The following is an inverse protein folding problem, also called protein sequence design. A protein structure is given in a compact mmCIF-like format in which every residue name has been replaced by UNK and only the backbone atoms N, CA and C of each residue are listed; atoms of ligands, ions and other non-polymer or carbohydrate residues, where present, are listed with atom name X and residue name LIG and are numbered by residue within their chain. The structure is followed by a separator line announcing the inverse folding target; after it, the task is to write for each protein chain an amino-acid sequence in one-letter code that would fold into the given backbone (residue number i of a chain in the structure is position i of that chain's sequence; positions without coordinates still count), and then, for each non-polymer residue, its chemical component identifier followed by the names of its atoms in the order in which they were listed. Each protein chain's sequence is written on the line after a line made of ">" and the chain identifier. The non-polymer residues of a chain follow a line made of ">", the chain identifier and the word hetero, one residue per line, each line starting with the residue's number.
data_IF_878364566984
#
_entry.id   IF_878364566984
#
_cell.length_a   1.000
_cell.length_b   1.000
_cell.length_c   1.000
_cell.angle_alpha   90.00
_cell.angle_beta   90.00
_cell.angle_gamma   90.00
#
_symmetry.space_group_name_H-M   'P 1'
#
loop_
_entity.id
_entity.type
_entity.pdbx_description
1 polymer ?
#
# COMPACT_ATOMS: atom_id res chain seq x y z
N UNK A 1 18.78 -28.70 -8.44
CA UNK A 1 18.25 -27.53 -8.81
C UNK A 1 19.24 -26.64 -8.36
N UNK A 2 19.76 -25.45 -8.75
CA UNK A 2 20.60 -24.81 -8.57
C UNK A 2 20.52 -23.56 -7.59
N UNK A 3 20.89 -23.46 -6.26
CA UNK A 3 20.40 -22.41 -5.09
C UNK A 3 20.31 -21.11 -5.65
N UNK A 4 19.44 -20.34 -4.97
CA UNK A 4 18.51 -19.16 -5.50
C UNK A 4 19.50 -18.72 -3.89
N UNK A 5 20.36 -17.62 -4.33
CA UNK A 5 21.22 -16.94 -3.24
C UNK A 5 20.32 -15.68 -3.22
N UNK A 6 19.87 -15.42 -1.07
CA UNK A 6 19.25 -14.41 -0.65
C UNK A 6 19.67 -13.14 -1.35
N UNK A 7 20.87 -12.87 -1.75
CA UNK A 7 21.43 -11.50 -2.56
C UNK A 7 20.53 -11.27 -3.78
N UNK A 8 19.76 -11.93 -4.53
CA UNK A 8 19.08 -12.03 -5.36
C UNK A 8 17.90 -10.78 -5.32
N UNK A 9 17.40 -10.98 -3.95
CA UNK A 9 15.92 -10.43 -3.21
C UNK A 9 17.02 -9.43 -2.94
N UNK A 10 17.91 -8.79 -2.65
CA UNK A 10 17.69 -7.33 -2.17
C UNK A 10 18.17 -7.68 -0.65
N UNK A 11 18.76 -8.49 0.06
CA UNK A 11 19.12 -8.57 1.42
C UNK A 11 20.01 -8.20 1.53
N UNK A 12 20.64 -7.74 2.38
CA UNK A 12 22.03 -6.87 3.08
C UNK A 12 22.81 -8.04 3.72
N UNK A 13 21.74 -9.53 4.54
CA UNK A 13 22.56 -10.70 5.44
C UNK A 13 22.81 -11.37 4.09
N UNK A 14 24.48 -11.06 3.98
CA UNK A 14 25.52 -11.90 3.08
C UNK A 14 25.43 -13.33 4.15
N UNK A 15 25.09 -13.74 4.88
CA UNK A 15 24.95 -15.06 5.66
C UNK A 15 24.06 -15.99 6.09
N UNK A 16 22.42 -15.55 5.51
CA UNK A 16 21.32 -16.18 5.88
C UNK A 16 21.50 -17.51 4.68
N UNK A 17 21.93 -18.58 5.05
CA UNK A 17 21.62 -19.53 4.02
C UNK A 17 20.16 -19.32 3.69
N UNK A 18 19.53 -19.69 2.48
CA UNK A 18 18.36 -19.59 1.82
C UNK A 18 17.39 -20.68 2.07
N UNK A 19 17.81 -21.30 3.30
CA UNK A 19 17.34 -22.53 3.45
C UNK A 19 17.78 -23.71 2.13
N UNK A 20 17.37 -24.78 2.52
CA UNK A 20 17.83 -26.31 1.71
C UNK A 20 16.37 -26.12 0.37
N UNK A 21 16.59 -26.35 -0.91
CA UNK A 21 15.42 -26.47 -1.65
C UNK A 21 14.08 -27.40 -1.34
N UNK A 22 13.14 -27.25 -1.54
CA UNK A 22 12.20 -28.65 -1.33
C UNK A 22 11.64 -28.22 -2.75
N UNK A 23 11.25 -29.64 -3.13
CA UNK A 23 10.71 -30.26 -4.39
C UNK A 23 9.32 -29.51 -3.76
N UNK A 24 8.74 -29.08 -5.00
CA UNK A 24 7.40 -28.50 -5.29
C UNK A 24 7.47 -28.46 -6.81
N UNK A 25 6.19 -28.96 -7.19
CA UNK A 25 5.65 -28.92 -8.49
C UNK A 25 5.44 -27.46 -8.71
N UNK A 26 6.11 -26.69 -10.00
CA UNK A 26 6.13 -25.27 -10.54
C UNK A 26 4.08 -25.42 -11.06
N UNK A 27 3.96 -24.01 -10.44
CA UNK A 27 2.63 -24.16 -10.15
C UNK A 27 2.65 -22.66 -11.06
N UNK A 28 1.42 -22.56 -11.92
CA UNK A 28 1.12 -21.47 -13.00
C UNK A 28 -0.49 -21.33 -12.63
N UNK A 29 -0.37 -20.17 -12.62
CA UNK A 29 -2.26 -19.56 -12.00
C UNK A 29 -2.89 -18.20 -12.76
N UNK A 30 -3.82 -17.62 -12.36
CA UNK A 30 -4.33 -16.79 -12.64
C UNK A 30 -4.59 -15.95 -11.72
N UNK A 31 -4.47 -14.94 -10.89
CA UNK A 31 -4.92 -14.06 -10.12
C UNK A 31 -4.89 -12.18 -10.23
N UNK A 32 -6.21 -11.89 -9.96
CA UNK A 32 -6.24 -10.01 -10.42
C UNK A 32 -6.01 -9.46 -11.63
N UNK A 33 -6.63 -10.70 -13.26
CA UNK A 33 -5.70 -10.30 -14.16
C UNK A 33 -4.19 -10.13 -14.60
N UNK A 34 -3.50 -11.32 -13.68
CA UNK A 34 -2.12 -11.21 -13.91
C UNK A 34 -1.76 -12.77 -13.33
N UNK A 35 -0.79 -13.02 -14.41
CA UNK A 35 -0.16 -14.73 -14.75
C UNK A 35 0.99 -14.75 -13.33
N UNK A 36 1.06 -15.63 -12.24
CA UNK A 36 1.66 -15.99 -11.39
C UNK A 36 2.37 -17.08 -11.60
N UNK A 37 3.55 -17.65 -11.03
CA UNK A 37 4.34 -18.56 -10.83
C UNK A 37 5.10 -18.26 -10.03
N UNK A 38 4.82 -20.02 -9.62
CA UNK A 38 5.23 -20.61 -8.05
C UNK A 38 6.64 -21.50 -8.59
N UNK A 39 7.87 -21.05 -8.97
CA UNK A 39 8.92 -21.91 -9.08
C UNK A 39 9.57 -23.10 -8.29
N UNK A 40 9.94 -22.11 -6.87
CA UNK A 40 10.61 -22.80 -5.54
C UNK A 40 10.64 -22.80 -4.45
N UNK A 41 10.34 -23.52 -3.47
CA UNK A 41 10.49 -23.51 -2.11
C UNK A 41 11.76 -24.10 -1.90
N UNK A 42 12.35 -23.05 -0.18
CA UNK A 42 12.90 -23.23 0.39
C UNK A 42 12.81 -23.72 1.89
N UNK A 43 13.24 -24.59 2.66
CA UNK A 43 12.96 -24.64 4.32
C UNK A 43 14.24 -24.94 4.80
N UNK A 44 14.20 -24.44 5.83
CA UNK A 44 15.29 -24.64 6.90
C UNK A 44 14.59 -25.20 8.73
N UNK A 45 15.13 -25.16 9.13
CA UNK A 45 14.47 -25.93 10.88
C UNK A 45 13.02 -25.19 11.08
N UNK A 46 12.78 -23.65 11.02
CA UNK A 46 12.25 -22.44 11.65
C UNK A 46 11.32 -21.70 10.83
N UNK A 47 11.84 -22.11 9.52
CA UNK A 47 11.39 -21.10 8.13
C UNK A 47 11.11 -22.12 6.90
N UNK A 48 10.53 -21.40 6.03
CA UNK A 48 9.85 -21.40 4.76
C UNK A 48 10.34 -20.73 3.75
N UNK A 49 10.89 -20.37 2.94
CA UNK A 49 11.09 -19.22 1.62
C UNK A 49 10.44 -19.85 0.65
N UNK A 50 9.61 -19.46 -0.27
CA UNK A 50 8.53 -19.30 -1.59
C UNK A 50 9.17 -18.31 -2.48
N UNK A 51 9.54 -18.58 -3.73
CA UNK A 51 9.95 -17.74 -4.54
C UNK A 51 8.40 -17.82 -5.35
N UNK A 52 7.91 -16.47 -5.90
CA UNK A 52 6.76 -16.31 -6.08
C UNK A 52 6.87 -15.36 -7.44
N UNK A 53 6.83 -15.41 -8.37
CA UNK A 53 6.66 -14.20 -9.46
C UNK A 53 5.18 -13.65 -10.38
N UNK A 54 5.33 -12.99 -10.48
CA UNK A 54 4.12 -12.23 -11.10
C UNK A 54 4.34 -11.37 -12.75
N UNK A 55 3.84 -12.34 -13.77
CA UNK A 55 4.70 -11.56 -14.50
C UNK A 55 3.30 -9.95 -15.20
N UNK A 56 4.45 -8.92 -15.33
CA UNK A 56 3.56 -7.70 -15.30
C UNK A 56 3.39 -7.06 -17.24
N UNK A 57 2.63 -7.12 -17.73
CA UNK A 57 2.14 -6.77 -19.25
C UNK A 57 3.15 -5.47 -19.36
N UNK A 58 3.73 -5.76 -19.99
CA UNK A 58 5.09 -4.68 -20.94
C UNK A 58 4.42 -3.17 -21.21
N UNK A 59 3.18 -3.29 -21.82
CA UNK A 59 2.16 -2.26 -21.93
C UNK A 59 1.62 -1.68 -20.99
N UNK A 60 1.42 -1.98 -19.85
CA UNK A 60 1.15 -1.62 -18.60
C UNK A 60 2.00 -0.71 -18.31
N UNK A 61 3.30 -1.12 -18.10
CA UNK A 61 4.64 -0.34 -17.68
C UNK A 61 4.65 1.10 -18.10
N UNK A 62 5.07 0.74 -20.05
CA UNK A 62 4.72 1.45 -21.05
C UNK A 62 3.40 2.54 -20.64
N UNK A 63 2.39 2.54 -20.45
CA UNK A 63 1.07 3.29 -20.25
C UNK A 63 1.10 3.99 -19.24
N UNK A 64 1.79 3.06 -17.70
CA UNK A 64 2.12 3.90 -16.71
C UNK A 64 3.19 5.24 -16.98
N UNK A 65 3.99 4.83 -17.71
CA UNK A 65 4.80 6.11 -17.87
C UNK A 65 4.81 6.77 -18.50
N UNK A 66 4.08 6.63 -19.22
CA UNK A 66 3.44 7.73 -20.36
C UNK A 66 2.33 9.10 -19.59
N UNK A 67 1.60 8.43 -18.72
CA UNK A 67 0.70 8.98 -17.80
C UNK A 67 1.41 9.44 -17.00
N UNK A 68 2.57 8.89 -16.45
CA UNK A 68 3.08 9.51 -15.35
C UNK A 68 4.62 9.80 -15.11
N UNK A 69 5.29 9.64 -15.82
CA UNK A 69 6.83 9.42 -16.08
C UNK A 69 7.44 10.89 -15.94
N UNK A 70 7.10 11.89 -16.84
CA UNK A 70 7.36 13.26 -16.71
C UNK A 70 7.22 14.10 -15.59
N UNK A 71 6.32 13.87 -14.50
CA UNK A 71 5.52 14.45 -13.35
C UNK A 71 6.29 14.48 -12.47
N UNK A 72 7.06 15.49 -12.00
CA UNK A 72 7.32 16.21 -10.77
C UNK A 72 6.60 15.51 -9.16
N UNK A 73 7.07 14.02 -8.88
CA UNK A 73 6.39 13.36 -7.70
C UNK A 73 5.80 14.57 -6.54
N UNK A 74 7.04 16.23 -6.46
CA UNK A 74 6.53 17.23 -5.87
C UNK A 74 5.49 17.91 -6.10
N UNK A 75 4.94 17.83 -7.42
CA UNK A 75 4.01 18.63 -7.99
C UNK A 75 2.79 18.11 -7.56
N UNK A 76 2.82 16.94 -7.90
CA UNK A 76 1.32 15.83 -7.53
C UNK A 76 0.26 16.12 -6.65
N UNK A 77 -1.04 16.73 -6.48
CA UNK A 77 -1.91 16.58 -5.44
C UNK A 77 -2.08 15.52 -4.51
N UNK A 78 -2.52 15.44 -3.60
CA UNK A 78 -2.76 14.09 -2.53
C UNK A 78 -3.53 12.96 -3.61
N UNK A 79 -4.36 13.16 -4.26
CA UNK A 79 -5.69 12.98 -5.05
C UNK A 79 -4.80 12.00 -6.24
N UNK A 80 -4.05 12.93 -6.31
CA UNK A 80 -3.07 12.45 -7.97
C UNK A 80 -1.59 11.26 -7.57
N UNK A 81 -1.59 11.33 -6.31
CA UNK A 81 -0.60 10.44 -6.39
C UNK A 81 -1.01 9.54 -5.22
N UNK A 82 -2.30 9.59 -5.08
CA UNK A 82 -3.12 8.58 -4.39
C UNK A 82 -3.65 7.59 -6.34
N UNK A 83 -4.08 7.95 -7.01
CA UNK A 83 -4.24 7.36 -8.24
C UNK A 83 -2.83 6.96 -8.72
N UNK A 84 -1.87 7.95 -8.60
CA UNK A 84 -0.76 7.32 -9.57
C UNK A 84 -0.23 5.69 -8.97
N UNK A 85 -0.52 5.92 -7.44
CA UNK A 85 -0.14 4.61 -7.00
C UNK A 85 -0.97 3.50 -7.23
N UNK A 86 -2.11 3.68 -7.49
CA UNK A 86 -3.65 2.60 -7.61
C UNK A 86 -2.99 2.24 -9.22
N UNK A 87 -2.70 3.02 -10.21
CA UNK A 87 -2.03 3.24 -11.43
C UNK A 87 -0.67 2.49 -12.00
N UNK A 88 0.28 2.07 -10.83
CA UNK A 88 1.68 1.59 -10.91
C UNK A 88 1.45 -0.28 -11.08
N UNK A 89 1.46 -0.55 -12.19
CA UNK A 89 1.81 -2.09 -12.35
C UNK A 89 2.29 -2.76 -11.55
N UNK A 90 3.76 -1.94 -10.77
CA UNK A 90 4.59 -2.86 -9.98
C UNK A 90 3.64 -2.78 -8.30
N UNK A 91 2.55 -2.26 -8.57
CA UNK A 91 1.81 -1.85 -7.10
C UNK A 91 0.51 -2.46 -6.85
N UNK A 92 0.71 -4.01 -6.42
CA UNK A 92 -0.45 -4.31 -6.50
C UNK A 92 -0.01 -5.17 -4.92
N UNK A 93 -1.10 -4.57 -3.74
CA UNK A 93 -0.88 -5.36 -2.42
C UNK A 93 -1.49 -6.51 -2.74
N UNK A 94 -0.23 -7.40 -1.87
CA UNK A 94 -1.02 -8.62 -1.78
C UNK A 94 0.02 -8.78 -0.33
N UNK A 95 -1.19 -9.86 0.33
CA UNK A 95 -0.43 -10.69 1.28
C UNK A 95 -0.72 -12.46 1.09
N UNK A 96 0.15 -12.96 1.38
CA UNK A 96 0.99 -14.27 1.21
C UNK A 96 0.38 -15.11 2.97
N UNK A 97 -0.32 -16.58 2.97
CA UNK A 97 -0.70 -17.08 4.01
C UNK A 97 0.07 -18.57 3.71
N UNK A 98 0.29 -19.54 4.14
CA UNK A 98 0.10 -20.84 3.55
C UNK A 98 -0.82 -21.56 4.81
N UNK A 99 -0.76 -22.98 4.26
CA UNK A 99 -1.45 -23.73 5.12
C UNK A 99 -0.22 -24.95 5.03
N UNK A 100 -0.29 -25.41 5.96
CA UNK A 100 0.84 -26.61 6.33
C UNK A 100 0.35 -27.56 7.07
N UNK A 101 -0.04 -28.96 6.28
CA UNK A 101 -0.59 -30.17 7.40
C UNK A 101 -2.32 -30.01 7.92
N UNK A 102 -2.76 -28.23 7.55
CA UNK A 102 -4.16 -27.85 8.22
C UNK A 102 -3.73 -26.99 9.00
N UNK A 103 -2.77 -26.37 9.25
CA UNK A 103 -2.28 -24.94 10.00
C UNK A 103 -2.38 -23.86 9.58
N UNK A 104 -2.44 -22.89 9.82
CA UNK A 104 -2.59 -21.95 8.61
C UNK A 104 -1.49 -21.19 9.55
N UNK A 105 -0.28 -20.51 8.68
CA UNK A 105 1.06 -19.90 9.30
C UNK A 105 0.69 -18.09 8.15
N UNK A 106 0.83 -18.00 9.09
CA UNK A 106 0.64 -16.74 8.09
C UNK A 106 1.92 -15.63 8.26
N UNK A 107 2.30 -15.52 6.47
CA UNK A 107 3.52 -15.26 6.09
C UNK A 107 4.04 -13.58 6.64
N UNK A 108 5.44 -13.53 7.38
CA UNK A 108 6.22 -12.69 8.32
C UNK A 108 6.73 -11.57 7.24
N UNK A 109 6.53 -12.20 6.10
CA UNK A 109 6.96 -10.34 5.33
C UNK A 109 7.09 -10.82 4.16
N UNK A 110 7.83 -10.35 2.57
CA UNK A 110 8.60 -10.60 1.86
C UNK A 110 9.51 -9.51 0.64
N UNK A 111 10.03 -10.17 0.70
CA UNK A 111 11.25 -9.30 -0.28
C UNK A 111 10.68 -9.00 -1.76
N UNK A 112 10.90 -8.00 -2.80
CA UNK A 112 10.67 -7.94 -3.74
C UNK A 112 11.65 -7.33 -5.12
N UNK A 113 11.65 -7.92 -6.07
CA UNK A 113 12.78 -7.15 -7.02
C UNK A 113 11.97 -7.47 -8.64
N UNK A 114 12.24 -6.67 -9.50
CA UNK A 114 11.98 -6.70 -10.57
C UNK A 114 12.39 -6.70 -11.54
N UNK A 115 12.77 -7.56 -13.17
CA UNK A 115 13.05 -7.34 -13.94
C UNK A 115 12.38 -6.48 -14.67
N UNK A 116 12.92 -5.68 -15.75
CA UNK A 116 12.32 -5.08 -16.90
C UNK A 116 12.98 -5.16 -18.11
N UNK A 117 12.44 -5.46 -19.25
CA UNK A 117 13.40 -5.70 -20.76
C UNK A 117 13.87 -4.46 -21.14
N UNK A 118 13.44 -3.15 -20.68
CA UNK A 118 14.49 -2.14 -21.00
C UNK A 118 15.11 -1.42 -20.21
N UNK A 119 15.25 -2.26 -19.22
CA UNK A 119 16.15 -1.44 -17.87
C UNK A 119 17.55 -1.91 -17.50
N UNK A 120 18.50 -1.08 -18.00
CA UNK A 120 19.55 -1.21 -18.08
C UNK A 120 20.46 -1.75 -17.37
N UNK A 121 20.07 -1.38 -15.69
CA UNK A 121 20.87 -0.84 -14.57
C UNK A 121 21.55 -2.15 -14.46
N UNK A 122 22.58 -1.69 -13.15
CA UNK A 122 23.07 -3.19 -12.41
C UNK A 122 22.50 -3.92 -11.91
N UNK A 123 20.90 -3.30 -10.96
CA UNK A 123 20.17 -3.87 -10.68
C UNK A 123 19.39 -5.23 -10.90
N UNK A 124 19.43 -5.04 -12.64
CA UNK A 124 18.86 -5.63 -13.90
C UNK A 124 20.18 -6.98 -13.76
N UNK A 125 20.87 -7.05 -13.84
CA UNK A 125 22.13 -8.29 -13.99
C UNK A 125 21.76 -9.61 -13.36
N UNK A 126 21.87 -9.18 -11.89
CA UNK A 126 21.24 -10.23 -10.76
C UNK A 126 19.73 -10.99 -10.87
N UNK A 127 18.73 -10.08 -11.38
CA UNK A 127 17.20 -10.07 -11.66
C UNK A 127 17.44 -11.15 -13.06
N UNK A 128 18.39 -11.22 -13.73
CA UNK A 128 18.35 -11.43 -14.82
C UNK A 128 18.44 -13.39 -14.73
N UNK A 129 19.48 -13.21 -13.38
CA UNK A 129 19.31 -14.97 -13.41
C UNK A 129 18.35 -15.68 -12.92
N UNK A 130 17.51 -14.76 -12.48
CA UNK A 130 16.50 -15.63 -11.79
C UNK A 130 15.54 -15.77 -12.58
N UNK A 131 15.42 -14.70 -13.76
CA UNK A 131 14.62 -15.32 -14.83
C UNK A 131 14.99 -16.27 -15.86
N UNK A 132 16.44 -16.84 -16.21
CA UNK A 132 17.10 -17.72 -16.70
C UNK A 132 17.04 -18.90 -15.68
N UNK A 133 17.01 -18.89 -14.19
CA UNK A 133 17.08 -20.09 -13.31
C UNK A 133 15.09 -20.82 -13.56
N UNK A 134 14.00 -19.66 -13.35
CA UNK A 134 13.06 -19.89 -13.55
C UNK A 134 11.80 -20.11 -15.06
N UNK A 135 13.25 -19.80 -15.92
CA UNK A 135 12.90 -20.16 -17.52
C UNK A 135 11.37 -19.00 -17.72
N UNK A 136 11.43 -17.92 -17.11
CA UNK A 136 10.57 -17.05 -17.43
C UNK A 136 10.92 -16.30 -18.90
N UNK A 137 10.00 -15.79 -19.74
CA UNK A 137 10.20 -14.85 -20.56
C UNK A 137 10.53 -13.35 -20.70
N UNK A 138 11.78 -13.07 -20.95
CA UNK A 138 12.98 -12.29 -20.75
C UNK A 138 12.36 -10.65 -21.80
N UNK A 139 11.44 -10.74 -22.45
CA UNK A 139 10.55 -10.36 -23.09
C UNK A 139 9.30 -9.26 -22.41
N UNK A 140 9.18 -9.88 -21.19
CA UNK A 140 7.81 -9.76 -20.30
C UNK A 140 8.76 -9.08 -19.23
N UNK A 141 8.26 -7.97 -18.65
CA UNK A 141 8.29 -7.86 -16.95
C UNK A 141 7.69 -8.44 -16.11
N UNK A 142 8.52 -8.69 -14.97
CA UNK A 142 8.28 -9.75 -13.99
C UNK A 142 8.86 -8.88 -12.57
N UNK A 143 7.44 -9.27 -11.92
CA UNK A 143 8.00 -9.22 -10.50
C UNK A 143 7.92 -9.93 -9.49
N UNK A 144 9.41 -10.13 -8.92
CA UNK A 144 9.69 -11.45 -8.08
C UNK A 144 10.11 -11.38 -6.61
N UNK A 145 8.64 -12.12 -5.77
CA UNK A 145 8.79 -11.90 -4.38
C UNK A 145 9.63 -12.94 -3.85
N UNK A 146 10.08 -12.99 -2.69
CA UNK A 146 10.48 -14.37 -1.73
C UNK A 146 9.66 -14.41 -0.65
N UNK A 147 8.42 -14.82 -0.26
CA UNK A 147 7.75 -14.65 0.62
C UNK A 147 8.51 -15.52 1.62
N UNK A 148 8.30 -15.40 3.51
CA UNK A 148 8.71 -15.96 4.32
C UNK A 148 7.76 -16.16 4.95
N UNK A 149 7.64 -17.20 5.61
CA UNK A 149 6.95 -18.18 6.47
C UNK A 149 7.52 -18.90 7.68
N UNK A 150 7.70 -17.95 9.48
CA UNK A 150 8.12 -18.75 10.61
C UNK A 150 7.54 -19.28 11.19
N UNK A 151 7.98 -20.48 11.83
CA UNK A 151 7.27 -21.19 12.88
C UNK A 151 7.91 -21.15 14.38
N UNK A 152 7.26 -21.64 15.46
CA UNK A 152 8.09 -21.21 16.87
C UNK A 152 8.49 -23.04 16.86
N UNK A 153 7.96 -23.54 16.58
CA UNK A 153 8.26 -24.64 16.98
C UNK A 153 8.90 -25.80 16.13
N UNK A 154 9.44 -26.98 15.82
CA UNK A 154 9.76 -27.71 14.84
C UNK A 154 8.75 -28.16 14.13
N UNK A 155 8.51 -28.25 12.94
CA UNK A 155 7.59 -28.53 12.57
C UNK A 155 7.46 -30.14 12.09
N UNK A 156 6.19 -30.68 12.32
CA UNK A 156 6.25 -32.48 11.83
C UNK A 156 6.29 -32.06 10.74
N UNK A 157 6.92 -33.79 9.97
CA UNK A 157 7.20 -33.64 8.27
C UNK A 157 6.12 -33.21 7.76
N UNK A 158 6.37 -32.34 6.76
CA UNK A 158 5.56 -31.36 5.14
C UNK A 158 4.69 -32.61 4.68
N UNK A 159 3.31 -32.88 4.61
CA UNK A 159 2.74 -33.88 3.84
C UNK A 159 1.84 -33.24 2.59
N UNK A 160 0.65 -32.02 3.76
CA UNK A 160 0.75 -31.09 2.80
C UNK A 160 0.86 -29.78 2.47
N UNK A 161 0.83 -28.91 1.66
CA UNK A 161 0.70 -27.49 1.68
C UNK A 161 0.27 -26.78 0.91
N UNK A 162 -0.08 -25.78 1.02
CA UNK A 162 -1.45 -24.94 0.01
C UNK A 162 -0.75 -23.11 0.59
N UNK A 163 -0.51 -22.64 -0.53
CA UNK A 163 -0.46 -21.13 -0.76
C UNK A 163 -1.56 -20.32 -1.18
N UNK A 164 -1.97 -19.46 0.12
CA UNK A 164 -3.34 -18.41 0.26
C UNK A 164 -2.51 -17.14 -0.46
N UNK A 165 -2.77 -16.59 -2.03
CA UNK A 165 -3.05 -15.56 -2.50
C UNK A 165 -4.06 -14.18 -2.04
N UNK A 166 -4.49 -13.43 -1.29
CA UNK A 166 -4.77 -12.22 -0.84
C UNK A 166 -4.27 -11.13 -1.03
N UNK A 167 -5.20 -10.07 -0.99
CA UNK A 167 -5.41 -8.38 -0.98
C UNK A 167 -5.89 -7.82 0.27
N UNK A 168 -5.25 -6.70 0.76
CA UNK A 168 -5.93 -5.76 1.13
C UNK A 168 -6.80 -5.07 0.74
N UNK A 169 -7.99 -4.20 1.25
CA UNK A 169 -8.53 -2.96 0.47
C UNK A 169 -7.22 -2.13 0.06
N UNK A 170 -7.44 -1.45 -1.40
CA UNK A 170 -7.15 -0.44 -1.84
C UNK A 170 -8.02 0.76 -1.81
N UNK A 171 -7.65 1.63 -1.31
CA UNK A 171 -8.37 2.93 -1.92
C UNK A 171 -8.12 3.86 -3.30
N UNK A 172 -8.86 3.51 -4.15
CA UNK A 172 -8.61 4.17 -5.30
C UNK A 172 -9.64 5.57 -5.37
N UNK A 173 -8.71 6.73 -6.01
CA UNK A 173 -9.56 7.92 -5.94
C UNK A 173 -10.89 7.67 -6.80
N UNK A 174 -11.98 8.28 -6.44
CA UNK A 174 -13.41 8.25 -7.56
C UNK A 174 -13.40 9.41 -8.22
N UNK A 175 -12.18 10.48 -8.25
CA UNK A 175 -12.45 11.84 -8.57
C UNK A 175 -13.55 12.46 -8.33
N UNK A 176 -14.59 12.39 -7.62
CA UNK A 176 -15.32 13.52 -6.98
C UNK A 176 -15.06 13.89 -6.12
N UNK A 177 -15.05 15.38 -6.09
CA UNK A 177 -14.65 16.31 -4.88
C UNK A 177 -15.57 16.96 -4.88
N UNK A 178 -15.61 17.68 -3.10
CA UNK A 178 -16.71 18.59 -2.72
C UNK A 178 -15.72 19.49 -1.62
N UNK A 179 -16.34 20.67 -0.99
CA UNK A 179 -15.93 21.29 -0.16
C UNK A 179 -16.45 21.91 0.94
N UNK A 180 -16.05 21.94 2.01
CA UNK A 180 -16.22 21.82 3.27
C UNK A 180 -16.31 23.60 3.99
N UNK A 181 -16.79 23.93 4.81
CA UNK A 181 -16.61 25.21 5.89
C UNK A 181 -17.05 24.81 7.21
N UNK A 182 -16.20 25.49 8.12
CA UNK A 182 -16.74 25.13 9.41
C UNK A 182 -18.07 25.25 9.44
N UNK A 183 -19.21 24.51 10.47
CA UNK A 183 -20.31 24.83 10.38
C UNK A 183 -21.25 24.73 9.32
N UNK A 184 -20.83 24.01 8.22
CA UNK A 184 -21.35 23.80 6.89
C UNK A 184 -22.36 22.69 6.98
N UNK A 185 -22.15 21.51 7.91
CA UNK A 185 -22.71 20.01 7.94
C UNK A 185 -24.52 21.01 8.72
N UNK A 186 -25.73 19.91 8.68
CA UNK A 186 -25.53 18.41 7.78
C UNK A 186 -25.68 18.62 6.03
N UNK A 187 -25.21 18.00 5.81
CA UNK A 187 -25.67 17.84 3.77
C UNK A 187 -25.16 16.31 3.34
N UNK A 188 -25.60 15.92 2.21
CA UNK A 188 -25.23 14.56 1.57
C UNK A 188 -24.90 14.70 0.20
N UNK A 189 -23.92 14.31 -0.41
CA UNK A 189 -23.41 14.21 -1.33
C UNK A 189 -23.33 12.88 -2.40
N UNK A 190 -23.67 12.76 -3.32
CA UNK A 190 -24.06 11.78 -4.40
C UNK A 190 -22.53 11.42 -5.33
N UNK A 191 -22.32 9.94 -5.06
CA UNK A 191 -21.09 10.16 -5.35
C UNK A 191 -21.20 8.67 -6.89
N UNK A 192 -21.16 9.50 -7.80
CA UNK A 192 -21.21 8.11 -9.16
C UNK A 192 -19.97 7.45 -8.89
N UNK A 193 -20.50 5.82 -8.78
CA UNK A 193 -19.38 4.46 -9.05
C UNK A 193 -19.13 4.49 -10.43
N UNK A 194 -17.50 4.47 -10.82
CA UNK A 194 -16.91 4.82 -11.87
C UNK A 194 -17.16 3.54 -13.10
N UNK A 195 -17.70 2.31 -12.86
CA UNK A 195 -17.77 1.09 -13.13
C UNK A 195 -18.91 0.25 -13.10
N UNK A 196 -20.01 1.10 -12.52
CA UNK A 196 -21.33 0.51 -12.05
C UNK A 196 -22.46 1.37 -11.66
N UNK A 197 -23.41 0.87 -12.32
CA UNK A 197 -24.60 1.96 -12.10
C UNK A 197 -25.12 1.80 -11.00
N UNK A 198 -24.25 2.16 -10.11
CA UNK A 198 -24.54 2.18 -8.80
C UNK A 198 -24.07 3.74 -8.35
N UNK A 199 -25.13 4.74 -7.43
CA UNK A 199 -24.76 5.52 -6.83
C UNK A 199 -24.45 5.29 -5.74
N UNK A 200 -23.74 6.16 -4.41
CA UNK A 200 -23.55 6.09 -3.29
C UNK A 200 -23.95 7.33 -2.75
N UNK A 201 -24.46 7.61 -1.66
CA UNK A 201 -24.66 8.61 -0.99
C UNK A 201 -23.53 8.67 0.53
N UNK A 202 -23.20 9.77 0.61
CA UNK A 202 -22.43 10.04 2.00
C UNK A 202 -22.66 11.53 2.29
N UNK A 203 -23.19 10.86 3.80
CA UNK A 203 -23.85 12.11 5.11
C UNK A 203 -22.81 12.75 5.61
N UNK A 204 -22.62 13.77 4.95
CA UNK A 204 -21.67 14.98 6.11
C UNK A 204 -22.61 15.48 7.24
N UNK A 205 -22.17 15.14 8.26
CA UNK A 205 -22.58 15.38 9.90
C UNK A 205 -22.39 16.50 10.31
N UNK A 206 -20.44 16.51 10.77
CA UNK A 206 -19.94 17.55 11.37
C UNK A 206 -18.36 18.22 10.29
N UNK A 207 -18.36 19.25 10.64
CA UNK A 207 -16.89 19.69 9.83
C UNK A 207 -16.42 20.81 11.08
N UNK A 208 -15.66 20.21 11.56
CA UNK A 208 -14.95 21.46 12.83
C UNK A 208 -13.56 21.71 12.56
N UNK A 209 -12.87 22.68 13.11
CA UNK A 209 -11.42 23.39 13.26
C UNK A 209 -11.09 22.55 14.94
N UNK A 210 -9.54 22.09 14.24
CA UNK A 210 -9.05 21.55 15.58
C UNK A 210 -8.06 21.91 15.47
N UNK A 211 -6.89 21.93 16.82
CA UNK A 211 -5.86 22.52 16.88
C UNK A 211 -5.08 21.56 17.56
N UNK A 212 -4.06 20.97 17.11
CA UNK A 212 -3.24 20.03 17.99
C UNK A 212 -2.45 19.97 19.13
N UNK A 213 -2.47 19.75 19.76
CA UNK A 213 -1.37 20.31 21.33
C UNK A 213 -0.22 19.79 20.99
N UNK A 214 1.06 20.47 21.44
CA UNK A 214 2.02 19.61 21.51
C UNK A 214 2.63 18.81 22.01
N UNK A 215 1.42 17.97 22.89
CA UNK A 215 1.75 16.85 23.71
C UNK A 215 1.29 15.68 22.99
N UNK A 216 0.10 15.99 21.86
CA UNK A 216 0.02 14.87 21.01
C UNK A 216 0.25 14.88 19.91
N UNK A 217 1.28 15.44 19.38
CA UNK A 217 2.24 15.95 18.14
C UNK A 217 2.84 14.18 18.11
N UNK A 218 3.53 13.81 19.71
CA UNK A 218 4.43 12.70 20.30
C UNK A 218 5.72 14.20 19.98
N UNK A 219 6.76 13.81 21.23
CA UNK A 219 8.04 14.06 21.30
C UNK A 219 8.65 13.08 19.79
N UNK A 220 8.82 13.62 18.56
CA UNK A 220 9.65 12.67 17.97
C UNK A 220 10.93 12.09 18.55
N UNK A 221 11.20 10.38 18.99
CA UNK A 221 12.03 10.57 19.21
C UNK A 221 13.54 10.87 18.33
N UNK A 222 14.28 11.35 19.02
CA UNK A 222 15.56 12.22 18.54
C UNK A 222 15.58 13.47 18.15
N UNK A 223 16.36 14.38 18.56
CA UNK A 223 17.20 15.19 17.82
C UNK A 223 16.18 16.64 17.36
N UNK A 224 15.26 16.79 17.20
CA UNK A 224 14.40 18.33 16.39
C UNK A 224 14.72 19.15 17.27
N UNK A 225 14.90 19.69 19.08
CA UNK A 225 15.09 20.11 19.97
C UNK A 225 16.19 20.89 18.93
N UNK A 226 17.02 20.76 17.93
CA UNK A 226 18.09 21.94 17.71
C UNK A 226 17.95 22.53 16.20
N UNK A 227 16.63 21.91 15.71
CA UNK A 227 16.04 22.25 14.41
C UNK A 227 15.63 23.74 13.80
N UNK A 228 15.23 24.87 15.27
CA UNK A 228 14.62 25.77 14.92
C UNK A 228 13.30 25.62 13.61
N UNK A 229 12.93 24.54 13.89
CA UNK A 229 11.53 24.06 13.04
C UNK A 229 9.91 24.35 13.45
N UNK A 230 9.03 25.24 12.72
CA UNK A 230 7.76 25.41 13.54
C UNK A 230 6.81 24.48 12.75
N UNK A 231 5.96 24.09 13.43
CA UNK A 231 5.02 23.07 12.62
C UNK A 231 3.65 23.91 12.41
N UNK A 232 3.01 23.76 11.50
CA UNK A 232 1.08 23.24 11.22
C UNK A 232 0.69 22.93 12.58
N UNK A 233 -0.09 23.22 13.05
CA UNK A 233 -1.10 22.81 14.34
C UNK A 233 -2.74 22.87 14.12
N UNK A 234 -3.17 23.23 13.21
CA UNK A 234 -4.86 23.46 12.51
C UNK A 234 -4.48 22.76 11.97
N UNK A 235 -5.62 21.74 12.08
CA UNK A 235 -6.52 20.83 11.11
C UNK A 235 -8.05 20.18 11.22
N UNK A 236 -8.86 19.97 10.25
CA UNK A 236 -9.87 20.11 10.15
C UNK A 236 -10.44 18.43 10.31
N UNK A 237 -11.59 18.23 11.47
CA UNK A 237 -12.05 17.21 10.92
C UNK A 237 -13.08 17.06 10.72
N UNK A 238 -13.93 16.28 9.59
CA UNK A 238 -15.02 15.95 8.70
C UNK A 238 -15.68 14.49 9.08
N UNK A 239 -16.81 14.76 10.18
CA UNK A 239 -17.42 13.55 10.32
C UNK A 239 -18.60 13.40 9.40
N UNK A 240 -18.68 12.21 8.52
CA UNK A 240 -19.52 11.70 7.80
C UNK A 240 -20.04 9.99 7.99
N UNK A 241 -21.05 10.02 7.23
CA UNK A 241 -21.43 8.30 7.45
C UNK A 241 -22.06 8.07 5.83
N UNK A 242 -21.41 6.53 5.56
CA UNK A 242 -22.27 6.12 4.12
C UNK A 242 -23.57 4.86 4.68
N UNK A 243 -24.37 5.47 3.61
CA UNK A 243 -25.58 4.45 3.07
C UNK A 243 -24.78 2.77 3.89
N UNK A 244 -24.04 2.47 3.44
CA UNK A 244 -23.61 0.91 4.16
C UNK A 244 -23.64 0.94 5.19
N UNK A 245 -23.79 2.12 6.02
CA UNK A 245 -23.13 1.90 7.48
C UNK A 245 -24.27 2.09 8.67
N UNK A 246 -25.58 2.03 7.71
CA UNK A 246 -26.49 1.77 8.63
C UNK A 246 -26.90 0.22 8.22
N UNK A 247 -26.25 -0.52 7.58
CA UNK A 247 -27.24 -1.98 7.21
C UNK A 247 -25.88 -3.05 8.46
N UNK A 248 -25.56 -2.57 9.41
CA UNK A 248 -24.83 -3.26 10.37
C UNK A 248 -25.48 -4.14 10.95
N UNK A 249 -25.95 -5.11 10.49
CA UNK A 249 -26.81 -6.63 11.00
C UNK A 249 -25.88 -7.49 9.74
N UNK A 250 -25.16 -8.10 10.28
CA UNK A 250 -25.10 -9.29 9.94
C UNK A 250 -24.08 -9.14 8.47
N UNK A 251 -22.59 -9.62 8.73
CA UNK A 251 -21.38 -9.76 7.54
C UNK A 251 -20.44 -8.46 7.96
N UNK A 252 -19.72 -8.18 9.29
CA UNK A 252 -18.67 -7.34 9.66
C UNK A 252 -17.28 -7.95 7.74
N UNK A 253 -17.69 -8.48 7.26
CA UNK A 253 -16.53 -9.57 5.84
C UNK A 253 -17.44 -9.30 4.47
N UNK A 254 -18.41 -8.00 4.78
CA UNK A 254 -19.04 -7.75 3.40
C UNK A 254 -18.08 -7.48 2.51
N UNK A 255 -18.65 -8.06 1.26
CA UNK A 255 -17.63 -7.55 -0.05
C UNK A 255 -17.72 -6.46 -0.79
N UNK A 256 -18.69 -5.59 0.03
CA UNK A 256 -19.39 -4.38 -0.42
C UNK A 256 -17.95 -3.67 -0.86
N UNK A 257 -17.94 -1.89 -1.53
CA UNK A 257 -17.17 -0.64 -1.70
C UNK A 257 -17.03 0.00 -0.77
N UNK A 258 -15.80 0.28 -0.20
CA UNK A 258 -16.30 1.09 1.77
C UNK A 258 -15.92 2.86 0.64
N UNK A 259 -16.64 3.77 1.07
CA UNK A 259 -16.39 4.69 0.74
C UNK A 259 -15.63 5.62 1.35
N UNK A 260 -14.51 6.23 1.48
CA UNK A 260 -13.73 6.88 2.22
C UNK A 260 -13.67 8.46 1.91
N UNK A 261 -12.75 9.55 2.89
CA UNK A 261 -12.76 10.98 2.31
C UNK A 261 -11.78 11.14 2.91
N UNK A 262 -10.90 12.04 1.60
CA UNK A 262 -9.52 12.61 1.70
C UNK A 262 -8.93 14.09 1.97
N UNK A 263 -8.55 14.48 2.06
CA UNK A 263 -8.14 16.06 1.76
C UNK A 263 -7.35 16.36 0.46
N UNK A 264 -7.63 16.83 -0.33
CA UNK A 264 -6.74 17.06 -1.65
C UNK A 264 -5.72 18.40 -1.17
N UNK A 265 -5.44 18.83 -0.53
CA UNK A 265 -4.10 19.54 -0.36
C UNK A 265 -3.46 19.34 0.34
N UNK A 266 -2.10 19.39 0.33
CA UNK A 266 -0.73 18.81 0.98
C UNK A 266 -0.91 20.22 2.37
N UNK A 267 0.32 19.19 3.39
CA UNK A 267 -0.01 19.78 4.72
C UNK A 267 1.41 21.01 4.15
N UNK A 268 0.81 22.37 4.72
CA UNK A 268 1.73 23.37 5.10
C UNK A 268 3.45 22.76 5.83
N UNK A 269 4.37 23.41 5.06
CA UNK A 269 5.58 23.11 4.64
C UNK A 269 6.40 23.68 6.24
N UNK A 270 6.61 22.65 7.14
CA UNK A 270 7.33 23.79 8.36
C UNK A 270 8.27 24.33 7.79
N UNK A 271 8.87 26.00 8.83
CA UNK A 271 8.93 26.69 8.48
C UNK A 271 10.14 27.07 9.56
N UNK A 272 11.17 27.63 9.29
CA UNK A 272 12.47 27.76 10.36
C UNK A 272 12.09 29.24 10.82
N UNK A 273 12.07 28.93 12.24
CA UNK A 273 12.21 30.05 13.05
C UNK A 273 13.52 30.46 13.16
N UNK A 274 13.38 32.34 12.79
CA UNK A 274 14.66 33.26 12.47
C UNK A 274 15.32 33.61 13.64
N UNK A 275 15.06 33.18 14.82
CA UNK A 275 15.63 33.30 15.68
C UNK A 275 16.75 32.38 15.82
N UNK A 276 17.29 31.44 15.10
CA UNK A 276 18.07 30.27 15.33
C UNK A 276 19.42 30.77 13.68
N UNK A 277 20.41 31.33 13.82
CA UNK A 277 20.76 31.31 12.73
C UNK A 277 21.70 30.01 12.20
N UNK A 278 21.36 28.86 11.95
CA UNK A 278 22.32 27.86 11.37
C UNK A 278 22.35 27.25 10.48
N UNK A 279 23.33 27.45 9.50
CA UNK A 279 23.12 27.36 7.92
C UNK A 279 23.32 25.89 7.57
N UNK A 280 22.38 25.23 7.08
CA UNK A 280 22.02 23.87 6.93
C UNK A 280 21.00 23.94 5.77
N UNK A 281 21.20 23.43 4.96
CA UNK A 281 20.58 23.30 3.58
C UNK A 281 19.76 21.67 3.62
N UNK A 282 18.39 21.31 4.61
CA UNK A 282 17.87 20.30 4.89
C UNK A 282 16.91 20.44 3.62
N UNK A 283 16.75 19.37 2.98
CA UNK A 283 15.73 19.10 1.62
C UNK A 283 14.71 17.56 2.93
N UNK A 284 13.54 18.65 3.48
CA UNK A 284 12.77 17.62 4.10
C UNK A 284 11.83 17.23 2.76
N UNK A 285 12.19 15.61 3.21
CA UNK A 285 10.79 14.96 1.64
C UNK A 285 9.76 14.43 2.59
N UNK A 286 8.77 15.92 2.43
CA UNK A 286 7.36 15.27 3.68
C UNK A 286 6.69 14.53 3.24
N UNK A 287 6.39 13.77 3.66
CA UNK A 287 5.72 12.34 3.67
C UNK A 287 5.03 11.47 4.71
N UNK A 288 4.21 12.17 5.55
CA UNK A 288 3.33 11.45 6.08
C UNK A 288 1.89 11.94 6.10
N UNK A 289 1.26 11.01 5.11
CA UNK A 289 0.17 11.30 5.03
C UNK A 289 -0.93 10.45 5.28
N UNK A 290 -0.81 11.00 6.92
CA UNK A 290 -1.42 10.89 8.22
C UNK A 290 -3.60 10.63 7.59
N UNK A 291 -4.03 10.10 7.01
CA UNK A 291 -5.65 9.39 7.05
C UNK A 291 -5.43 8.74 8.29
N UNK A 292 -6.30 8.96 9.70
CA UNK A 292 -6.74 7.82 10.30
C UNK A 292 -7.98 8.05 10.38
N UNK A 293 -8.53 6.94 9.50
CA UNK A 293 -10.21 7.02 9.51
C UNK A 293 -10.88 6.27 10.86
N UNK A 294 -10.84 7.57 12.03
CA UNK A 294 -11.48 6.60 13.24
C UNK A 294 -12.98 6.32 13.20
N UNK A 295 -13.38 5.35 13.62
CA UNK A 295 -14.54 4.52 13.22
C UNK A 295 -15.21 4.51 14.61
N UNK A 296 -15.87 5.08 14.61
CA UNK A 296 -16.68 4.87 16.11
C UNK A 296 -18.49 4.73 15.78
N UNK A 297 -18.86 3.41 16.08
CA UNK A 297 -20.08 2.75 15.37
C UNK A 297 -20.06 3.24 14.17
N UNK A 298 -21.38 4.03 13.49
CA UNK A 298 -21.43 4.11 12.36
C UNK A 298 -21.04 5.55 11.57
N UNK A 299 -20.10 6.22 12.29
CA UNK A 299 -19.98 7.82 12.12
C UNK A 299 -18.13 6.94 11.58
N UNK A 300 -17.93 7.54 10.69
CA UNK A 300 -16.12 7.74 10.16
C UNK A 300 -16.07 8.96 10.67
N UNK A 301 -14.53 9.41 10.53
CA UNK A 301 -13.58 10.88 10.69
C UNK A 301 -12.66 10.75 9.65
N UNK A 302 -12.56 11.92 8.87
CA UNK A 302 -11.59 11.75 8.32
C UNK A 302 -10.92 13.42 8.60
N UNK A 303 -9.25 13.69 8.16
CA UNK A 303 -8.46 15.08 8.91
C UNK A 303 -8.15 15.24 8.21
N UNK A 304 -8.03 16.86 7.55
CA UNK A 304 -7.54 17.57 6.64
C UNK A 304 -6.02 17.51 6.74
N UNK A 305 -4.91 18.07 5.93
CA UNK A 305 -3.81 18.18 6.13
C UNK A 305 -3.60 19.18 7.24
N UNK A 306 -2.58 19.84 7.60
CA UNK A 306 -2.71 20.82 9.13
C UNK A 306 -1.74 22.07 8.23
N UNK A 307 -2.50 23.16 8.84
CA UNK A 307 -2.11 24.50 8.01
C UNK A 307 -1.50 25.47 9.47
N UNK A 308 -0.69 25.95 9.40
CA UNK A 308 -0.57 27.25 10.07
C UNK A 308 -1.51 28.49 10.29
N UNK A 309 -2.84 28.57 9.88
CA UNK A 309 -3.60 29.51 9.80
C UNK A 309 -4.77 29.08 9.26
N UNK A 310 -5.86 29.08 9.88
CA UNK A 310 -7.43 28.69 8.97
C UNK A 310 -7.92 28.98 8.33
N UNK A 311 -7.77 28.08 7.07
CA UNK A 311 -8.77 28.23 5.86
C UNK A 311 -10.26 28.02 6.03
N UNK A 312 -11.31 29.05 5.01
CA UNK A 312 -12.27 29.63 5.03
C UNK A 312 -12.86 28.19 4.50
N UNK A 313 -12.20 27.41 4.04
CA UNK A 313 -12.96 25.68 3.23
C UNK A 313 -12.05 24.72 3.06
N UNK A 314 -12.40 23.50 2.92
CA UNK A 314 -11.58 22.86 3.04
C UNK A 314 -12.30 22.14 1.72
N UNK A 315 -11.30 21.48 0.33
CA UNK A 315 -11.58 20.44 -0.47
C UNK A 315 -11.29 19.09 -0.42
N UNK A 316 -12.30 18.20 -0.23
CA UNK A 316 -12.03 16.85 -0.09
C UNK A 316 -12.35 16.24 -1.60
N UNK A 317 -11.72 14.93 -1.96
CA UNK A 317 -11.70 14.03 -2.58
C UNK A 317 -12.14 12.64 -1.90
N UNK A 318 -13.25 11.95 -2.74
CA UNK A 318 -14.09 10.75 -2.14
C UNK A 318 -13.24 9.39 -2.99
N UNK A 319 -12.68 8.39 -2.01
CA UNK A 319 -12.07 7.35 -2.22
C UNK A 319 -12.87 5.85 -1.96
N UNK A 320 -12.90 5.10 -2.93
CA UNK A 320 -13.82 4.02 -3.24
C UNK A 320 -12.31 2.81 -2.43
N UNK A 321 -12.60 2.28 -1.48
CA UNK A 321 -11.56 1.10 -1.14
C UNK A 321 -12.80 -0.33 -1.21
N UNK A 322 -11.92 -1.26 -2.29
CA UNK A 322 -12.17 -2.25 -2.53
C UNK A 322 -11.21 -3.57 -2.50
N UNK A 323 -11.44 -4.99 -2.53
CA UNK A 323 -10.56 -5.79 -2.86
C UNK A 323 -9.89 -6.07 -4.08
N UNK A 324 -8.84 -5.73 -4.49
CA UNK A 324 -8.87 -5.94 -6.25
C UNK A 324 -8.53 -6.89 -6.72
N UNK A 325 -8.11 -8.17 -6.24
CA UNK A 325 -9.00 -9.37 -6.91
C UNK A 325 -9.23 -10.10 -5.58
N UNK A 326 -10.19 -11.65 -6.11
CA UNK A 326 -10.59 -12.26 -5.31
C UNK A 326 -9.16 -13.43 -4.64
N UNK A 327 -9.21 -13.66 -3.25
CA UNK A 327 -8.54 -14.77 -2.81
C UNK A 327 -8.42 -15.98 -3.67
N UNK A 328 -7.07 -16.35 -3.80
CA UNK A 328 -6.99 -17.78 -4.38
C UNK A 328 -6.09 -18.57 -3.67
N UNK A 329 -6.45 -19.78 -3.37
CA UNK A 329 -5.77 -20.90 -2.69
C UNK A 329 -4.92 -21.85 -3.71
N UNK A 330 -3.78 -22.00 -3.75
CA UNK A 330 -3.21 -22.94 -4.74
C UNK A 330 -2.30 -24.26 -4.04
N UNK A 331 -2.41 -25.29 -3.82
CA UNK A 331 -1.82 -26.78 -3.25
C UNK A 331 -0.20 -26.45 -3.67
N UNK A 332 0.93 -26.79 -3.08
CA UNK A 332 1.74 -26.03 -3.95
C UNK A 332 3.17 -27.55 -3.11
#
# INVERSE_FOLDING_TARGET
>A
MKRVKAENYRNNDKDKGSGSPIHIERKVFDCGGYEWVIPAAYSDAQEINIDICRRIPVEALRSFRDKWGDKDRALLTQEQSALRNCDDPLRLPVKFSIEINGEEIRGSGWYKTVWQPDDSGEGNIRVKELLQLYGLAPDSAWLFYRAVFHWEREMADIKSMSLLLSSNRVTRPSGYRFTTAVNCAPFTVTVPHRCREKEYRLHILSCRCKTMDDLECGKPDMHRGESGLVFPKKYYVLEYRTESDGKSGEAAGSREDILTVHDCARPDSPIRNKTIVSSIAASVIGGAAGVAVLTQGETRAACSSMYFEEKPEIEWYVGIASVPFQPVQMEI
#
